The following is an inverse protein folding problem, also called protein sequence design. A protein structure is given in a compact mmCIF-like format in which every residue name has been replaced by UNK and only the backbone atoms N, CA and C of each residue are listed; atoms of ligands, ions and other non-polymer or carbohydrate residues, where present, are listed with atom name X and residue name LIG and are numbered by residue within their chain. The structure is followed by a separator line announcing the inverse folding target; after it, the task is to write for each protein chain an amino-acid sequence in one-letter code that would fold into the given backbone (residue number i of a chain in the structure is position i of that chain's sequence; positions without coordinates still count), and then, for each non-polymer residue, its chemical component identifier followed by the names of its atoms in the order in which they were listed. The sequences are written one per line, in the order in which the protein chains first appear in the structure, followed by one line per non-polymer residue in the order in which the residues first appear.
data_IF_964891369706
#
_entry.id   IF_964891369706
#
_cell.length_a   1.000
_cell.length_b   1.000
_cell.length_c   1.000
_cell.angle_alpha   90.00
_cell.angle_beta   90.00
_cell.angle_gamma   90.00
#
_symmetry.space_group_name_H-M   'P 1'
#
loop_
_entity.id
_entity.type
_entity.pdbx_description
1 polymer ?
#
# COMPACT_ATOMS: atom_id res chain seq x y z
N UNK A 1 -7.15 10.30 4.69
CA UNK A 1 -5.96 9.91 4.01
C UNK A 1 -5.89 9.34 2.58
N UNK A 2 -5.41 9.55 1.74
CA UNK A 2 -5.56 8.68 0.51
C UNK A 2 -4.18 7.59 0.71
N UNK A 3 -5.18 6.72 0.16
CA UNK A 3 -3.94 5.56 0.04
C UNK A 3 -2.79 5.75 -1.07
N UNK A 4 -1.94 5.00 -1.42
CA UNK A 4 -0.70 5.41 -2.13
C UNK A 4 -0.68 4.32 -3.28
N UNK A 5 -0.54 4.00 -4.60
CA UNK A 5 0.12 3.72 -5.63
C UNK A 5 1.32 4.09 -6.30
N UNK A 6 2.40 3.56 -6.04
CA UNK A 6 3.47 3.74 -6.75
C UNK A 6 3.55 2.84 -8.24
N UNK A 7 3.79 3.16 -9.24
CA UNK A 7 3.71 2.44 -10.51
C UNK A 7 4.97 2.64 -11.27
N UNK A 8 5.35 1.67 -11.94
CA UNK A 8 6.96 1.72 -12.95
C UNK A 8 7.42 0.46 -13.00
N UNK A 9 8.99 0.30 -14.05
CA UNK A 9 9.35 -0.59 -14.39
C UNK A 9 10.41 -1.00 -13.10
N UNK A 10 10.53 -2.43 -13.17
CA UNK A 10 11.98 -2.84 -12.26
C UNK A 10 12.88 -1.90 -12.10
N UNK A 11 13.80 -1.57 -11.36
CA UNK A 11 14.66 -0.76 -10.53
C UNK A 11 14.59 0.32 -10.57
N UNK A 12 13.09 0.79 -10.92
CA UNK A 12 12.74 2.52 -10.86
C UNK A 12 12.76 2.61 -9.65
N UNK A 13 12.81 2.14 -8.57
CA UNK A 13 13.55 2.95 -6.60
C UNK A 13 11.89 2.66 -6.64
N UNK A 14 10.78 2.10 -6.67
CA UNK A 14 10.08 2.41 -6.34
C UNK A 14 9.59 1.66 -4.82
N UNK A 15 10.02 0.00 -4.58
CA UNK A 15 10.38 0.16 -3.14
C UNK A 15 11.07 0.51 -2.25
N UNK A 16 12.09 1.60 -2.43
CA UNK A 16 12.74 2.80 -1.88
C UNK A 16 11.91 3.56 -1.45
N UNK A 17 10.95 4.19 -2.37
CA UNK A 17 9.98 5.35 -1.92
C UNK A 17 9.04 4.36 -0.96
N UNK A 18 8.74 3.11 -1.49
CA UNK A 18 7.70 2.86 -0.47
C UNK A 18 8.51 2.87 0.59
N UNK A 19 8.90 2.33 0.97
CA UNK A 19 9.79 2.36 2.62
C UNK A 19 10.19 3.31 3.05
N UNK A 20 10.52 4.41 2.13
CA UNK A 20 10.75 5.48 2.76
C UNK A 20 8.95 6.33 3.74
N UNK A 21 8.34 5.50 2.34
CA UNK A 21 6.92 6.42 3.15
C UNK A 21 6.52 5.62 4.51
N UNK A 22 7.11 4.54 4.91
CA UNK A 22 6.66 3.50 5.88
C UNK A 22 7.81 3.78 6.92
N UNK A 23 9.12 4.21 7.01
CA UNK A 23 10.33 4.55 7.65
C UNK A 23 9.79 4.46 8.98
N UNK A 24 8.85 5.31 9.41
CA UNK A 24 8.83 5.83 10.89
C UNK A 24 7.02 6.08 11.11
N UNK A 25 6.44 5.31 10.95
CA UNK A 25 4.80 4.63 11.08
C UNK A 25 5.12 3.33 11.50
N UNK A 26 4.16 3.29 12.57
CA UNK A 26 3.61 1.62 12.73
C UNK A 26 3.24 0.66 11.45
N UNK A 27 3.81 0.37 10.42
CA UNK A 27 3.99 -0.09 9.05
C UNK A 27 4.42 -1.52 8.95
N UNK A 28 3.73 -2.67 8.90
CA UNK A 28 3.73 -3.87 8.46
C UNK A 28 4.29 -4.03 6.31
N UNK A 29 5.27 -4.89 6.45
CA UNK A 29 5.30 -4.98 4.75
C UNK A 29 5.50 -6.17 4.43
N UNK A 30 4.60 -6.26 3.29
CA UNK A 30 4.26 -7.48 2.96
C UNK A 30 4.46 -7.42 1.60
N UNK A 31 5.29 -8.76 1.35
CA UNK A 31 5.62 -8.80 0.01
C UNK A 31 4.22 -9.45 -1.06
N UNK A 32 4.29 -9.00 -1.90
CA UNK A 32 2.84 -9.42 -2.88
C UNK A 32 3.51 -10.76 -3.50
N UNK A 33 4.97 -11.12 -4.01
CA UNK A 33 5.37 -12.46 -4.21
C UNK A 33 4.35 -14.09 -3.17
N UNK A 34 4.32 -13.45 -1.92
CA UNK A 34 4.12 -13.80 -1.04
C UNK A 34 2.15 -13.85 -1.21
N UNK A 35 1.87 -13.36 -1.55
CA UNK A 35 0.30 -12.69 -1.72
C UNK A 35 -0.27 -13.19 -2.87
N UNK A 36 0.67 -13.49 -4.00
CA UNK A 36 -0.15 -14.00 -5.27
C UNK A 36 -0.31 -15.82 -4.85
N UNK A 37 0.69 -16.36 -3.78
CA UNK A 37 0.42 -17.60 -3.34
C UNK A 37 -1.01 -18.03 -2.61
N UNK A 38 -0.88 -17.07 -1.93
CA UNK A 38 -1.60 -16.72 -1.18
C UNK A 38 -3.46 -16.29 -1.10
N UNK A 39 -3.37 -15.16 -2.30
CA UNK A 39 -4.84 -15.32 -2.86
C UNK A 39 -5.39 -16.28 -3.57
N UNK A 40 -4.36 -16.71 -3.83
CA UNK A 40 -4.78 -18.63 -4.69
C UNK A 40 -5.40 -19.35 -3.56
N UNK A 41 -4.92 -19.78 -2.83
CA UNK A 41 -4.81 -20.34 -1.61
C UNK A 41 -5.86 -19.22 -0.30
N UNK A 42 -7.01 -19.85 -0.35
CA UNK A 42 -7.89 -18.95 0.30
C UNK A 42 -7.96 -18.77 2.24
N UNK A 43 -6.23 -18.86 2.52
CA UNK A 43 -5.69 -18.97 4.19
C UNK A 43 -5.27 -17.48 4.04
N UNK A 44 -4.83 -16.25 3.12
CA UNK A 44 -4.80 -15.78 4.08
C UNK A 44 -5.51 -13.95 4.48
N UNK A 45 -6.79 -14.91 4.57
CA UNK A 45 -8.17 -13.97 4.89
C UNK A 45 -7.96 -13.49 6.11
N UNK A 46 -6.94 -14.15 7.03
CA UNK A 46 -6.89 -13.76 8.15
C UNK A 46 -6.32 -12.77 9.06
N UNK A 47 -5.41 -12.28 7.92
CA UNK A 47 -4.24 -11.13 7.85
C UNK A 47 -3.35 -11.08 9.57
N UNK A 48 -3.05 -12.56 9.82
CA UNK A 48 -2.10 -12.55 11.23
C UNK A 48 -1.31 -11.80 11.68
N UNK A 49 -0.64 -11.16 10.96
CA UNK A 49 0.52 -10.63 10.71
C UNK A 49 0.33 -9.24 11.01
N UNK A 50 -1.09 -8.21 10.96
CA UNK A 50 -1.42 -7.39 11.20
C UNK A 50 -2.09 -7.17 12.89
N UNK A 51 -1.07 -6.09 13.63
CA UNK A 51 -1.68 -5.32 14.49
C UNK A 51 -2.58 -4.50 14.87
N UNK A 52 -3.04 -4.49 15.97
CA UNK A 52 -4.32 -3.65 16.17
C UNK A 52 -4.10 -2.23 16.25
N UNK A 53 -2.48 -1.57 16.40
CA UNK A 53 -2.20 -0.59 16.28
C UNK A 53 -1.54 -0.27 14.88
N UNK A 54 -2.09 -0.98 13.96
CA UNK A 54 -1.19 -0.67 12.02
C UNK A 54 -1.48 0.18 11.64
N UNK A 55 -0.73 0.96 11.37
CA UNK A 55 -1.61 2.51 10.86
C UNK A 55 -0.91 2.68 8.92
N UNK A 56 -0.36 1.63 8.61
CA UNK A 56 0.42 1.71 7.46
C UNK A 56 0.87 0.19 6.74
N UNK A 57 0.25 -0.45 5.69
CA UNK A 57 0.85 -1.45 5.10
C UNK A 57 1.22 -1.44 3.94
N UNK A 58 2.65 -1.92 3.40
CA UNK A 58 2.50 -1.93 2.11
C UNK A 58 3.04 -2.72 1.09
N UNK A 59 2.32 -2.92 0.14
CA UNK A 59 2.30 -4.29 -0.56
C UNK A 59 3.04 -4.07 -2.26
N UNK A 60 4.69 -4.94 -1.70
CA UNK A 60 5.38 -4.56 -2.34
C UNK A 60 5.49 -5.37 -4.01
N UNK A 61 5.67 -5.17 -4.95
CA UNK A 61 5.23 -5.85 -5.93
C UNK A 61 3.82 -6.49 -6.13
N UNK A 62 2.66 -5.75 -5.54
CA UNK A 62 1.49 -6.90 -5.86
C UNK A 62 1.08 -6.59 -7.50
N UNK A 63 1.19 -7.82 -7.69
CA UNK A 63 0.30 -8.16 -9.20
C UNK A 63 -1.11 -7.71 -9.13
N UNK A 64 -1.35 -7.02 -10.98
CA UNK A 64 -2.40 -6.39 -11.36
C UNK A 64 -4.18 -6.44 -10.91
N UNK A 65 -3.95 -8.24 -11.35
CA UNK A 65 -5.04 -8.60 -10.47
C UNK A 65 -6.04 -8.64 -9.13
N UNK A 66 -4.36 -8.31 -8.38
CA UNK A 66 -5.27 -8.07 -6.75
C UNK A 66 -5.25 -7.19 -6.30
N UNK A 67 -5.31 -5.76 -7.67
CA UNK A 67 -6.27 -4.22 -6.85
C UNK A 67 -7.42 -4.44 -7.06
N UNK A 68 -7.97 -4.52 -7.50
CA UNK A 68 -9.42 -4.66 -6.96
C UNK A 68 -9.98 -5.19 -5.29
N UNK A 69 -9.04 -6.19 -4.94
CA UNK A 69 -8.99 -6.59 -3.84
C UNK A 69 -8.59 -5.85 -2.63
N UNK A 70 -7.54 -4.49 -3.44
CA UNK A 70 -6.87 -3.80 -2.29
C UNK A 70 -8.03 -2.58 -2.14
N UNK A 71 -8.52 -1.98 -3.48
CA UNK A 71 -9.99 -1.56 -3.43
C UNK A 71 -10.52 -1.47 -2.20
N UNK A 72 -11.16 -3.14 -2.05
CA UNK A 72 -11.38 -3.36 -1.10
C UNK A 72 -11.41 -3.07 0.52
N UNK A 73 -9.95 -3.37 0.52
CA UNK A 73 -9.20 -3.12 2.09
C UNK A 73 -8.92 -1.70 1.86
N UNK A 74 -8.72 -0.63 0.95
CA UNK A 74 -8.59 0.59 1.19
C UNK A 74 -9.86 1.10 1.70
N UNK A 75 -11.34 0.62 1.13
CA UNK A 75 -12.38 1.12 1.66
C UNK A 75 -12.84 0.70 2.81
N UNK A 76 -12.48 -0.73 3.17
CA UNK A 76 -12.91 -1.81 4.46
C UNK A 76 -12.79 -1.97 5.74
N UNK A 77 -11.41 -1.65 5.18
CA UNK A 77 -10.13 -2.14 6.59
C UNK A 77 -9.95 -3.52 6.03
N UNK A 78 -9.20 -4.43 7.37
CA UNK A 78 -8.89 -5.69 6.95
C UNK A 78 -9.64 -6.58 8.47
N UNK A 79 -10.47 -7.55 8.34
CA UNK A 79 -10.55 -8.14 9.40
C UNK A 79 -9.38 -9.37 9.80
N UNK A 80 -9.04 -9.23 10.61
CA UNK A 80 -8.02 -9.41 11.72
C UNK A 80 -8.34 -10.76 12.65
N UNK A 81 -8.04 -11.87 12.51
CA UNK A 81 -8.67 -13.40 13.13
C UNK A 81 -7.39 -13.91 13.61
N UNK A 82 -6.63 -13.84 14.58
CA UNK A 82 -5.55 -14.69 15.16
C UNK A 82 -6.15 -15.60 16.34
N UNK A 83 -5.35 -17.04 16.30
CA UNK A 83 -5.32 -17.82 17.33
C UNK A 83 -5.57 -17.21 18.59
N UNK A 84 -6.01 -17.35 19.78
CA UNK A 84 -6.32 -17.11 21.08
C UNK A 84 -6.44 -14.95 21.22
N UNK A 85 -6.68 -14.06 20.04
CA UNK A 85 -7.21 -12.71 20.43
C UNK A 85 -8.71 -12.97 20.11
N UNK A 86 -9.64 -12.13 20.54
CA UNK A 86 -10.17 -11.46 20.06
C UNK A 86 -9.97 -10.57 18.40
N UNK A 87 -11.35 -11.40 17.80
CA UNK A 87 -11.43 -10.71 16.32
C UNK A 87 -10.93 -9.45 16.14
N UNK A 88 -10.58 -8.88 15.74
CA UNK A 88 -10.61 -7.15 15.45
C UNK A 88 -10.14 -6.68 13.85
N UNK A 89 -10.94 -5.15 13.66
CA UNK A 89 -10.52 -4.63 12.57
C UNK A 89 -9.33 -3.65 12.46
N UNK A 90 -8.82 -3.69 11.35
CA UNK A 90 -7.81 -2.49 11.65
C UNK A 90 -8.08 -1.46 9.82
N UNK A 91 -7.86 -0.12 9.59
CA UNK A 91 -8.15 0.10 8.45
C UNK A 91 -6.66 1.14 8.39
N UNK A 92 -5.58 0.40 8.33
CA UNK A 92 -4.36 1.20 7.73
C UNK A 92 -4.45 1.86 6.24
N UNK A 93 -3.53 2.89 6.24
CA UNK A 93 -3.49 3.01 5.02
C UNK A 93 -2.39 2.54 4.39
N UNK A 94 -2.63 2.66 2.76
CA UNK A 94 -1.76 1.54 1.73
C UNK A 94 -1.46 1.79 1.34
N UNK A 95 -0.16 1.23 0.97
CA UNK A 95 0.97 1.90 0.30
C UNK A 95 1.41 0.40 -1.09
N UNK A 96 1.12 0.67 -2.18
CA UNK A 96 1.33 -0.52 -2.99
C UNK A 96 1.87 -0.09 -4.40
N UNK A 97 3.17 -1.10 -4.32
CA UNK A 97 4.30 -0.83 -5.46
C UNK A 97 3.68 -1.90 -6.51
N UNK A 98 3.89 -1.69 -7.58
CA UNK A 98 3.53 -2.20 -8.56
C UNK A 98 4.29 -2.03 -10.69
N UNK A 99 4.62 -3.23 -10.66
CA UNK A 99 5.22 -3.19 -12.24
C UNK A 99 5.02 -2.70 -13.34
N UNK A 100 3.36 -2.17 -13.12
CA UNK A 100 2.44 -1.92 -14.51
C UNK A 100 2.84 -0.67 -15.12
N UNK A 101 2.27 -0.23 -16.09
CA UNK A 101 2.47 0.91 -17.17
C UNK A 101 0.77 1.40 -16.45
N UNK A 102 0.66 2.95 -16.67
CA UNK A 102 -0.30 3.71 -16.49
C UNK A 102 -1.39 3.40 -17.00
N UNK A 103 -1.12 2.91 -18.18
CA UNK A 103 -2.42 3.18 -19.06
C UNK A 103 -3.10 1.74 -19.32
N UNK A 104 -2.66 0.72 -18.55
CA UNK A 104 -3.17 -0.71 -17.48
C UNK A 104 -4.16 -0.39 -16.69
N UNK A 105 -3.87 0.49 -16.02
CA UNK A 105 -4.64 1.23 -14.27
C UNK A 105 -6.28 1.06 -14.95
N UNK A 106 -7.01 0.49 -13.66
CA UNK A 106 -8.12 0.17 -14.11
C UNK A 106 -8.66 2.04 -14.14
N UNK A 107 -9.89 2.46 -14.52
CA UNK A 107 -10.41 4.00 -14.30
C UNK A 107 -10.49 4.24 -12.74
N UNK A 108 -11.08 3.23 -12.09
CA UNK A 108 -11.35 3.87 -10.54
C UNK A 108 -10.22 4.01 -9.76
N UNK A 109 -9.42 3.76 -10.11
CA UNK A 109 -7.83 4.04 -9.54
C UNK A 109 -7.65 4.94 -8.84
N UNK A 110 -7.28 6.50 -9.60
CA UNK A 110 -7.56 7.74 -8.70
C UNK A 110 -9.09 8.32 -7.98
N UNK A 111 -10.14 7.50 -7.91
CA UNK A 111 -10.67 7.42 -6.23
C UNK A 111 -10.71 7.08 -5.41
N UNK A 112 -9.82 6.11 -5.19
CA UNK A 112 -9.39 5.60 -4.27
C UNK A 112 -7.78 5.45 -3.48
N UNK A 113 -6.94 5.79 -4.84
CA UNK A 113 -5.50 6.05 -4.21
C UNK A 113 -4.64 7.20 -5.40
N UNK A 114 -3.93 7.67 -4.69
CA UNK A 114 -2.95 8.66 -5.17
C UNK A 114 -1.97 7.87 -5.76
N UNK A 115 -1.79 7.72 -7.43
CA UNK A 115 -1.10 7.27 -8.24
C UNK A 115 0.12 8.23 -8.48
N UNK A 116 1.47 7.56 -8.48
CA UNK A 116 3.09 7.91 -8.30
C UNK A 116 3.59 6.72 -9.28
N UNK A 117 4.01 7.77 -10.58
CA UNK A 117 4.34 7.30 -11.98
C UNK A 117 5.86 7.27 -11.93
N UNK A 118 6.46 6.53 -11.65
CA UNK A 118 8.02 6.38 -11.62
C UNK A 118 8.65 6.35 -12.84
N UNK A 119 8.13 6.49 -14.02
CA UNK A 119 8.04 6.24 -15.69
C UNK A 119 7.58 7.43 -16.65
N UNK A 120 6.75 8.65 -15.65
CA UNK A 120 6.60 9.46 -16.29
C UNK A 120 7.49 10.40 -16.37
N UNK A 121 7.06 11.81 -17.01
CA UNK A 121 7.70 12.71 -17.91
C UNK A 121 8.55 13.35 -16.83
N UNK A 122 8.11 13.31 -15.57
CA UNK A 122 8.84 13.97 -14.24
C UNK A 122 8.47 13.47 -12.60
N UNK A 123 9.61 12.00 -12.65
CA UNK A 123 8.81 11.17 -11.80
C UNK A 123 9.84 11.66 -10.56
N UNK A 124 10.58 12.50 -10.41
CA UNK A 124 11.48 12.99 -9.21
C UNK A 124 10.54 14.12 -8.87
N UNK A 125 9.92 14.94 -9.54
CA UNK A 125 8.75 15.98 -8.61
C UNK A 125 7.97 15.31 -7.90
N UNK A 126 7.24 14.15 -8.83
CA UNK A 126 6.07 13.41 -7.55
C UNK A 126 6.78 12.67 -6.69
N UNK A 127 7.84 12.21 -6.26
CA UNK A 127 8.69 11.85 -5.14
C UNK A 127 8.82 13.05 -4.47
N UNK A 128 9.35 13.93 -5.00
CA UNK A 128 9.49 15.35 -3.90
C UNK A 128 8.21 15.43 -3.58
N UNK A 129 6.72 15.85 -4.15
CA UNK A 129 5.45 16.30 -3.65
C UNK A 129 5.24 15.05 -2.79
N UNK A 130 5.15 13.83 -2.93
CA UNK A 130 4.78 12.56 -1.90
C UNK A 130 5.64 12.83 -0.64
N UNK A 131 6.85 13.10 -0.94
CA UNK A 131 7.35 12.80 0.35
C UNK A 131 7.43 14.37 1.39
N UNK A 132 7.22 15.28 0.35
CA UNK A 132 6.50 16.58 1.27
C UNK A 132 5.41 16.46 2.12
N UNK A 133 4.60 15.73 1.35
CA UNK A 133 3.60 15.77 2.57
C UNK A 133 3.04 14.91 3.15
N UNK A 134 4.26 13.37 3.33
CA UNK A 134 4.04 12.44 4.32
C UNK A 134 5.06 13.06 5.30
N UNK A 135 5.95 14.28 4.94
CA UNK A 135 6.38 14.99 6.16
C UNK A 135 5.41 15.95 7.10
N UNK A 136 4.49 16.71 6.33
CA UNK A 136 3.73 17.58 6.72
C UNK A 136 2.81 17.11 7.43
N UNK A 137 1.81 15.68 6.87
CA UNK A 137 1.24 15.22 7.73
C UNK A 137 2.18 14.37 9.23
N UNK A 138 3.20 14.61 8.79
CA UNK A 138 3.42 13.99 10.70
C UNK A 138 3.59 15.04 11.49
N UNK A 139 3.94 16.46 10.77
CA UNK A 139 4.28 17.57 12.26
C UNK A 139 2.67 17.66 12.73
N UNK A 140 1.74 17.81 11.76
CA UNK A 140 0.29 17.60 12.27
C UNK A 140 -0.36 16.50 13.56
N UNK A 141 0.32 15.50 13.01
CA UNK A 141 0.23 14.36 14.18
C UNK A 141 0.77 14.24 15.29
N UNK A 142 1.99 15.13 15.53
CA UNK A 142 3.26 15.10 17.25
C UNK A 142 3.04 16.88 17.83
N UNK A 143 1.29 17.28 17.43
CA UNK A 143 0.66 17.87 18.33
C UNK A 143 -0.94 17.43 18.92
#
# INVERSE_FOLDING_TARGET
MKHVLIIGPQASGKTLLSNLLIKEKKGEIVSGRLLHMTFTNLEFRNFEFLRKDTETVVFDELPLTLLPEMRRFASYGFNVNKKGEKPFTVSPQLIITCGIPAELLPKWIDQTFKVIDMNGRKPALEVVIALTEAYQERKETNV
#
